data_IF_168154007616
#
_entry.id   IF_168154007616
#
_cell.length_a   1.000
_cell.length_b   1.000
_cell.length_c   1.000
_cell.angle_alpha   90.00
_cell.angle_beta   90.00
_cell.angle_gamma   90.00
#
_symmetry.space_group_name_H-M   'P 1'
#
loop_
_entity.id
_entity.type
_entity.pdbx_description
1 polymer ?
#
# COMPACT_ATOMS: atom_id res chain seq x y z
N UNK A 1 -23.83 -22.10 -3.65
CA UNK A 1 -23.90 -21.30 -4.95
C UNK A 1 -22.47 -20.96 -5.43
N UNK A 2 -21.72 -21.22 -6.83
CA UNK A 2 -20.49 -20.62 -6.83
C UNK A 2 -20.14 -19.42 -6.83
N UNK A 3 -19.60 -19.00 -5.79
CA UNK A 3 -18.74 -17.28 -5.79
C UNK A 3 -18.04 -17.12 -7.61
N UNK A 4 -17.88 -17.44 -8.17
CA UNK A 4 -17.98 -17.02 -9.59
C UNK A 4 -19.19 -16.84 -10.45
N UNK A 5 -20.52 -17.60 -9.70
CA UNK A 5 -21.64 -17.44 -10.56
C UNK A 5 -22.28 -15.98 -9.90
N UNK A 6 -21.61 -15.75 -8.32
CA UNK A 6 -22.65 -14.43 -7.93
C UNK A 6 -21.77 -13.07 -8.47
N UNK A 7 -20.73 -13.15 -8.71
CA UNK A 7 -19.47 -12.49 -9.17
C UNK A 7 -20.16 -12.03 -10.79
N UNK A 8 -20.50 -13.44 -11.41
CA UNK A 8 -20.92 -13.05 -12.98
C UNK A 8 -22.07 -12.18 -12.76
N UNK A 9 -23.15 -12.54 -12.29
CA UNK A 9 -24.70 -11.95 -11.79
C UNK A 9 -24.78 -10.20 -11.43
N UNK A 10 -23.96 -10.02 -10.50
CA UNK A 10 -23.75 -8.81 -9.79
C UNK A 10 -22.60 -7.99 -10.17
N UNK A 11 -21.58 -8.70 -10.98
CA UNK A 11 -20.65 -7.62 -11.40
C UNK A 11 -20.34 -7.82 -12.78
N UNK A 12 -20.65 -8.65 -13.67
CA UNK A 12 -20.76 -8.98 -15.06
C UNK A 12 -19.49 -9.26 -15.82
N UNK A 13 -19.09 -10.17 -14.46
CA UNK A 13 -17.47 -10.78 -14.76
C UNK A 13 -17.43 -12.20 -13.47
N UNK A 14 -16.78 -12.83 -13.92
CA UNK A 14 -16.82 -14.07 -13.19
C UNK A 14 -15.50 -14.35 -12.39
N UNK A 15 -14.42 -13.18 -12.88
CA UNK A 15 -12.97 -12.55 -12.47
C UNK A 15 -12.69 -11.58 -11.35
N UNK A 16 -12.61 -12.29 -10.22
CA UNK A 16 -12.79 -11.88 -9.10
C UNK A 16 -11.58 -10.35 -9.09
N UNK A 17 -10.38 -10.38 -9.37
CA UNK A 17 -9.56 -9.44 -10.26
C UNK A 17 -10.13 -8.22 -10.51
N UNK A 18 -10.80 -8.50 -11.42
CA UNK A 18 -11.80 -7.15 -12.28
C UNK A 18 -12.65 -6.75 -11.30
N UNK A 19 -13.17 -8.09 -10.59
CA UNK A 19 -14.53 -7.20 -9.49
C UNK A 19 -14.40 -5.84 -8.32
N UNK A 20 -12.52 -6.63 -7.91
CA UNK A 20 -11.83 -5.41 -7.10
C UNK A 20 -11.37 -4.54 -7.84
N UNK A 21 -11.15 -4.85 -9.37
CA UNK A 21 -10.19 -3.57 -9.94
C UNK A 21 -8.86 -3.23 -10.01
N UNK A 22 -8.16 -4.55 -9.45
CA UNK A 22 -6.66 -4.68 -9.01
C UNK A 22 -6.25 -5.56 -9.95
N UNK A 23 -4.26 -5.44 -10.12
CA UNK A 23 -3.81 -6.52 -11.13
C UNK A 23 -3.67 -7.58 -10.44
N UNK A 24 -3.62 -8.63 -11.08
CA UNK A 24 -3.19 -10.50 -10.48
C UNK A 24 -2.08 -10.35 -9.75
N UNK A 25 -1.12 -9.44 -9.98
CA UNK A 25 0.52 -9.51 -9.37
C UNK A 25 -0.17 -8.65 -7.99
N UNK A 26 -0.77 -7.88 -7.52
CA UNK A 26 -1.45 -6.83 -6.69
C UNK A 26 -1.02 -7.59 -5.43
N UNK A 27 -0.05 -6.78 -4.22
CA UNK A 27 0.15 -7.09 -3.12
C UNK A 27 -1.12 -7.22 -2.35
N UNK A 28 -0.60 -8.31 -0.93
CA UNK A 28 -2.19 -8.37 -0.42
C UNK A 28 -2.63 -6.95 -0.16
N UNK A 29 -2.12 -6.30 0.30
CA UNK A 29 -2.57 -4.62 1.02
C UNK A 29 -3.38 -4.30 0.04
N UNK A 30 -2.86 -4.20 -1.03
CA UNK A 30 -3.59 -3.20 -2.29
C UNK A 30 -5.04 -4.37 -2.54
N UNK A 31 -4.70 -5.25 -2.41
CA UNK A 31 -6.02 -6.48 -2.39
C UNK A 31 -7.37 -5.78 -1.31
N UNK A 32 -6.75 -5.82 -1.11
CA UNK A 32 -7.74 -5.48 0.55
C UNK A 32 -8.37 -4.36 0.69
N UNK A 33 -6.89 -3.09 0.78
CA UNK A 33 -7.72 -1.91 0.17
C UNK A 33 -8.63 -1.77 -0.72
N UNK A 34 -8.03 -2.31 -1.57
CA UNK A 34 -9.84 -2.11 -2.86
C UNK A 34 -10.48 -2.82 -2.69
N UNK A 35 -10.68 -4.10 -2.33
CA UNK A 35 -12.11 -4.88 -1.46
C UNK A 35 -12.60 -3.96 -0.33
N UNK A 36 -12.17 -3.54 0.16
CA UNK A 36 -12.82 -2.64 1.56
C UNK A 36 -13.44 -1.17 0.88
N UNK A 37 -12.62 -0.37 -0.48
CA UNK A 37 -13.04 0.79 -1.24
C UNK A 37 -14.35 -0.34 -1.93
N UNK A 38 -14.13 -0.98 -2.95
CA UNK A 38 -15.60 -1.86 -3.28
C UNK A 38 -17.00 -2.03 -2.27
N UNK A 39 -16.44 -2.30 -1.26
CA UNK A 39 -17.76 -2.55 -0.23
C UNK A 39 -18.09 -1.49 0.31
N UNK A 40 -17.30 -0.25 -0.17
CA UNK A 40 -18.14 1.07 0.75
C UNK A 40 -18.90 1.48 -0.63
N UNK A 41 -18.23 1.28 -1.83
CA UNK A 41 -18.88 1.88 -3.12
C UNK A 41 -20.42 1.29 -3.15
N UNK A 42 -20.72 -0.05 -2.83
CA UNK A 42 -22.21 -0.93 -2.71
C UNK A 42 -22.87 -0.58 -1.50
N UNK A 43 -22.27 -0.30 -0.46
CA UNK A 43 -22.53 -0.53 0.83
C UNK A 43 -24.06 0.16 1.08
N UNK A 44 -24.71 1.18 0.55
CA UNK A 44 -25.73 1.73 0.73
C UNK A 44 -26.43 1.28 -0.48
N UNK A 45 -26.48 0.61 -1.34
CA UNK A 45 -27.04 0.11 -2.23
C UNK A 45 -27.32 -1.35 -2.87
N UNK A 46 -25.92 -2.14 -2.03
CA UNK A 46 -26.39 -3.30 -2.86
C UNK A 46 -25.53 -4.21 -1.62
N UNK A 47 -26.08 -4.62 -0.70
CA UNK A 47 -25.68 -5.17 0.56
C UNK A 47 -25.06 -6.72 -0.08
N UNK A 48 -25.57 -6.92 -1.02
CA UNK A 48 -25.84 -8.96 -2.14
C UNK A 48 -24.02 -8.24 -2.38
N UNK A 49 -23.82 -7.52 -2.97
CA UNK A 49 -22.32 -6.99 -3.72
C UNK A 49 -21.53 -7.28 -2.50
N UNK A 50 -21.82 -6.72 -1.27
CA UNK A 50 -20.62 -5.85 -0.51
C UNK A 50 -20.33 -7.43 0.15
N UNK A 51 -21.20 -8.53 0.60
CA UNK A 51 -20.66 -10.05 1.10
C UNK A 51 -20.05 -10.62 -0.36
N UNK A 52 -20.56 -10.40 -1.36
CA UNK A 52 -18.91 -11.08 -2.53
C UNK A 52 -18.21 -10.64 -2.56
N UNK A 53 -18.21 -9.61 -2.83
CA UNK A 53 -16.55 -8.56 -2.63
C UNK A 53 -15.91 -9.26 -1.21
N UNK A 54 -16.54 -9.12 -0.11
CA UNK A 54 -15.85 -9.81 1.16
C UNK A 54 -15.47 -11.51 0.46
N UNK A 55 -15.80 -12.12 0.56
CA UNK A 55 -15.86 -13.70 -0.15
C UNK A 55 -14.66 -13.68 -1.27
N UNK A 56 -14.35 -12.63 -2.11
CA UNK A 56 -13.85 -12.69 -3.11
C UNK A 56 -12.10 -11.90 -2.56
N UNK A 57 -12.33 -11.27 -1.39
CA UNK A 57 -11.11 -11.19 -0.59
C UNK A 57 -10.29 -11.88 0.32
N UNK A 58 -11.01 -12.88 1.11
CA UNK A 58 -10.77 -13.90 1.73
C UNK A 58 -10.03 -15.02 1.19
N UNK A 59 -10.15 -14.73 -1.02
CA UNK A 59 -9.81 -15.73 -1.33
C UNK A 59 -8.12 -15.12 -1.66
N UNK A 60 -8.63 -13.83 -2.59
CA UNK A 60 -7.17 -13.15 -2.98
C UNK A 60 -5.97 -12.62 -1.87
N UNK A 61 -6.73 -12.82 -0.30
CA UNK A 61 -5.59 -12.31 0.46
C UNK A 61 -5.00 -13.44 1.17
N UNK A 62 -5.24 -14.60 0.93
CA UNK A 62 -5.11 -15.87 1.14
C UNK A 62 -4.11 -16.59 0.09
N UNK A 63 -2.94 -16.62 0.64
CA UNK A 63 -1.56 -16.80 -0.45
C UNK A 63 -1.92 -18.45 -1.25
N UNK A 64 -3.04 -19.40 -0.53
CA UNK A 64 -3.03 -20.92 -1.02
C UNK A 64 -4.20 -20.45 -1.69
N UNK A 65 -5.25 -20.07 -1.12
CA UNK A 65 -6.98 -19.83 -1.90
C UNK A 65 -6.22 -19.05 -3.37
N UNK A 66 -5.15 -17.97 -3.27
CA UNK A 66 -5.13 -16.87 -4.39
C UNK A 66 -4.27 -17.83 -5.56
N UNK A 67 -3.62 -18.91 -5.04
CA UNK A 67 -2.83 -19.64 -5.96
C UNK A 67 -3.79 -20.68 -6.48
N UNK A 68 -4.08 -21.52 -5.93
CA UNK A 68 -5.70 -22.42 -6.35
C UNK A 68 -6.83 -21.83 -7.36
N UNK A 69 -7.44 -20.07 -6.92
CA UNK A 69 -8.03 -19.46 -7.92
C UNK A 69 -7.38 -19.07 -9.18
N UNK A 70 -5.94 -19.02 -9.67
CA UNK A 70 -5.31 -18.45 -10.52
C UNK A 70 -4.78 -19.61 -10.91
N UNK A 71 -4.68 -21.18 -10.53
CA UNK A 71 -4.20 -22.04 -11.15
C UNK A 71 -5.52 -22.82 -11.96
N UNK A 72 -6.67 -23.11 -11.18
CA UNK A 72 -7.62 -23.87 -11.62
C UNK A 72 -8.87 -22.98 -12.01
N UNK A 73 -9.04 -21.80 -11.31
CA UNK A 73 -10.29 -21.10 -11.01
C UNK A 73 -10.87 -21.82 -10.05
N UNK A 74 -10.35 -22.42 -9.18
CA UNK A 74 -11.11 -23.60 -8.05
C UNK A 74 -11.39 -22.13 -6.63
N UNK A 75 -12.53 -21.71 -6.44
CA UNK A 75 -13.20 -20.99 -5.71
C UNK A 75 -13.73 -21.90 -4.64
N UNK A 76 -13.30 -22.82 -3.59
CA UNK A 76 -14.40 -23.46 -2.44
C UNK A 76 -14.83 -22.45 -2.24
N UNK A 77 -15.77 -22.93 -1.63
CA UNK A 77 -16.82 -21.69 -0.88
C UNK A 77 -15.78 -21.56 0.96
N UNK A 78 -15.79 -20.28 0.63
CA UNK A 78 -14.99 -19.94 1.92
C UNK A 78 -15.01 -20.07 2.85
N UNK A 79 -15.09 -21.74 3.24
CA UNK A 79 -14.73 -22.16 4.57
C UNK A 79 -13.61 -21.82 5.13
N UNK A 80 -13.93 -20.69 6.50
CA UNK A 80 -12.87 -20.10 7.18
C UNK A 80 -12.46 -18.61 6.58
N UNK A 81 -13.69 -18.30 5.54
CA UNK A 81 -13.87 -16.65 5.91
C UNK A 81 -14.27 -16.04 6.98
N UNK A 82 -13.70 -15.15 7.88
CA UNK A 82 -14.37 -14.68 9.20
C UNK A 82 -15.78 -14.04 8.74
N UNK A 83 -16.79 -14.53 8.65
CA UNK A 83 -18.10 -13.98 8.71
C UNK A 83 -18.22 -12.84 10.05
N UNK A 84 -17.67 -13.28 11.03
CA UNK A 84 -17.71 -11.91 12.17
C UNK A 84 -17.24 -10.55 11.54
N UNK A 85 -15.74 -11.10 10.66
CA UNK A 85 -15.40 -9.64 9.99
C UNK A 85 -15.99 -8.93 9.23
N UNK A 86 -16.46 -9.59 8.26
CA UNK A 86 -17.47 -9.25 7.24
C UNK A 86 -18.80 -8.23 7.69
N UNK A 87 -19.06 -8.90 9.14
CA UNK A 87 -20.42 -7.92 9.50
C UNK A 87 -19.87 -6.94 10.33
N UNK A 88 -18.55 -6.77 11.49
CA UNK A 88 -17.74 -5.73 11.45
C UNK A 88 -17.62 -4.84 10.72
N UNK A 89 -17.02 -5.05 9.35
CA UNK A 89 -16.98 -4.24 7.90
C UNK A 89 -18.01 -3.66 7.46
N UNK A 90 -19.26 -4.61 7.47
CA UNK A 90 -20.60 -3.66 6.94
C UNK A 90 -21.00 -2.87 7.92
N UNK A 91 -20.98 -3.32 10.15
CA UNK A 91 -21.81 -2.28 10.38
C UNK A 91 -20.55 -0.67 10.79
N UNK A 92 -19.75 -1.29 10.36
CA UNK A 92 -18.66 0.09 10.07
C UNK A 92 -18.69 0.76 9.17
N UNK A 93 -19.32 0.31 7.98
CA UNK A 93 -19.72 1.25 6.75
C UNK A 93 -21.09 1.42 6.93
N UNK A 94 -21.95 1.40 7.65
CA UNK A 94 -23.20 1.81 8.68
C UNK A 94 -23.28 3.19 9.30
N UNK A 95 -21.81 2.95 10.26
CA UNK A 95 -21.40 4.42 10.76
C UNK A 95 -20.94 5.38 9.93
N UNK A 96 -20.18 4.72 8.86
CA UNK A 96 -19.56 6.13 7.77
C UNK A 96 -21.02 6.66 7.27
N UNK A 97 -21.73 6.20 6.66
CA UNK A 97 -23.06 6.45 6.39
C UNK A 97 -23.60 6.97 6.70
N UNK A 98 -24.32 7.23 7.98
CA UNK A 98 -24.78 7.99 9.20
C UNK A 98 -24.02 9.09 9.19
N UNK A 99 -22.86 9.60 8.95
CA UNK A 99 -22.29 10.70 9.34
C UNK A 99 -22.07 11.49 8.14
N UNK A 100 -22.03 10.88 6.62
CA UNK A 100 -21.74 11.58 5.48
C UNK A 100 -23.60 12.11 5.58
N UNK A 101 -23.70 13.21 6.00
CA UNK A 101 -24.92 14.09 5.39
C UNK A 101 -24.83 14.75 4.28
N UNK A 102 -24.17 13.74 2.79
CA UNK A 102 -24.80 14.89 1.52
C UNK A 102 -23.65 14.56 0.72
N UNK A 103 -23.98 15.08 -0.60
CA UNK A 103 -22.72 14.16 -1.96
C UNK A 103 -21.86 14.86 -1.56
N UNK A 104 -21.28 16.12 -1.14
CA UNK A 104 -20.28 16.53 -1.02
C UNK A 104 -19.52 15.66 0.14
N UNK A 105 -19.87 15.30 0.87
CA UNK A 105 -19.63 14.20 1.92
C UNK A 105 -19.09 12.66 1.75
N UNK A 106 -19.67 12.65 0.57
CA UNK A 106 -19.12 11.14 0.00
C UNK A 106 -17.82 10.95 -0.53
N UNK A 107 -17.24 12.51 -0.98
CA UNK A 107 -15.96 12.63 -1.01
C UNK A 107 -15.17 12.26 0.12
N UNK A 108 -15.45 12.58 1.05
CA UNK A 108 -14.99 12.53 2.59
C UNK A 108 -15.02 10.89 3.45
N UNK A 109 -15.76 10.04 2.73
CA UNK A 109 -16.76 8.99 3.10
C UNK A 109 -15.19 8.36 3.60
N UNK A 110 -14.14 8.27 2.59
CA UNK A 110 -12.65 7.34 2.66
C UNK A 110 -12.10 7.87 3.51
N UNK A 111 -12.15 9.32 3.93
CA UNK A 111 -11.41 9.77 5.16
C UNK A 111 -11.98 9.37 6.59
N UNK A 112 -13.73 9.09 6.50
CA UNK A 112 -13.95 8.55 7.23
C UNK A 112 -14.31 7.30 7.88
N UNK A 113 -14.20 6.41 6.74
CA UNK A 113 -13.62 5.40 6.95
C UNK A 113 -12.62 4.93 7.78
N UNK A 114 -11.59 5.31 6.72
CA UNK A 114 -9.96 5.42 7.81
C UNK A 114 -10.74 5.51 9.43
N UNK A 115 -10.89 6.99 9.16
CA UNK A 115 -10.86 7.32 11.00
C UNK A 115 -11.63 5.85 11.42
N UNK A 116 -13.13 5.59 11.12
CA UNK A 116 -13.86 4.52 11.48
C UNK A 116 -12.81 3.17 12.18
N UNK A 117 -11.70 2.82 10.67
CA UNK A 117 -11.08 1.67 10.47
C UNK A 117 -10.20 1.55 11.89
N UNK A 118 -9.27 2.60 12.33
CA UNK A 118 -8.60 3.43 12.87
C UNK A 118 -8.53 2.93 14.30
N UNK A 119 -8.22 1.99 15.33
CA UNK A 119 -8.68 1.71 16.47
C UNK A 119 -9.74 0.53 16.61
N UNK A 120 -10.29 0.09 15.39
CA UNK A 120 -11.67 -0.37 15.37
C UNK A 120 -11.17 -1.76 15.54
N UNK A 121 -12.20 -2.98 15.77
CA UNK A 121 -11.77 -3.93 15.60
C UNK A 121 -11.37 -5.05 14.31
N UNK A 122 -12.15 -4.52 13.54
CA UNK A 122 -11.57 -4.70 12.11
C UNK A 122 -10.51 -4.99 12.17
N UNK A 123 -9.59 -3.59 12.57
CA UNK A 123 -8.15 -3.22 12.43
C UNK A 123 -7.10 -4.43 13.22
N UNK A 124 -7.70 -4.52 14.47
CA UNK A 124 -7.31 -5.18 15.24
C UNK A 124 -7.38 -7.39 15.43
N UNK A 125 -8.51 -6.85 13.52
CA UNK A 125 -8.67 -8.53 13.46
C UNK A 125 -7.62 -8.31 12.55
N UNK A 126 -7.51 -7.34 11.50
CA UNK A 126 -6.62 -7.66 10.39
C UNK A 126 -4.94 -7.61 10.86
N UNK A 127 -4.70 -6.36 11.81
CA UNK A 127 -3.45 -6.97 12.82
C UNK A 127 -2.79 -7.74 13.06
N UNK A 128 -3.91 -9.05 13.77
CA UNK A 128 -4.13 -10.46 14.49
C UNK A 128 -3.53 -11.19 13.48
N UNK A 129 -4.68 -11.17 12.41
CA UNK A 129 -3.64 -12.07 11.19
C UNK A 129 -2.59 -11.85 10.61
N UNK A 130 -2.46 -10.29 10.39
CA UNK A 130 -1.11 -10.48 9.94
C UNK A 130 0.04 -11.14 10.70
N UNK A 131 -0.29 -11.07 12.26
CA UNK A 131 0.71 -11.06 13.23
C UNK A 131 0.72 -13.07 13.14
N UNK A 132 -0.43 -13.18 13.22
CA UNK A 132 0.34 -14.94 13.24
C UNK A 132 0.05 -15.70 11.66
N UNK A 133 0.49 -15.04 10.46
CA UNK A 133 0.50 -15.13 9.21
C UNK A 133 2.12 -15.21 9.61
N UNK A 134 2.91 -13.63 9.74
CA UNK A 134 4.22 -13.79 9.83
C UNK A 134 5.40 -14.01 10.98
N UNK A 135 4.12 -14.61 11.81
CA UNK A 135 5.23 -15.39 13.03
C UNK A 135 5.50 -14.02 13.76
N UNK A 136 5.00 -12.83 13.82
CA UNK A 136 5.27 -11.62 14.86
C UNK A 136 6.23 -10.61 14.00
N UNK A 137 6.98 -10.87 12.46
CA UNK A 137 7.56 -10.07 11.80
C UNK A 137 6.95 -8.77 11.52
N UNK A 138 7.35 -7.89 12.42
CA UNK A 138 6.86 -6.22 12.36
C UNK A 138 6.66 -5.70 10.69
N UNK A 139 7.69 -5.71 9.82
CA UNK A 139 8.09 -5.67 8.40
C UNK A 139 6.94 -6.03 7.73
N UNK A 140 6.97 -7.61 7.77
CA UNK A 140 5.55 -8.20 7.14
C UNK A 140 4.22 -7.82 7.71
N UNK A 141 4.10 -7.48 8.68
CA UNK A 141 3.01 -7.02 9.47
C UNK A 141 1.93 -5.93 8.82
N UNK A 142 3.37 -4.77 8.58
CA UNK A 142 2.83 -3.54 8.60
C UNK A 142 2.39 -3.65 7.26
N UNK A 143 2.99 -4.39 5.99
CA UNK A 143 2.83 -4.51 4.63
C UNK A 143 1.73 -5.32 3.87
N UNK A 144 1.32 -5.79 5.07
CA UNK A 144 0.40 -6.72 4.98
C UNK A 144 -1.28 -6.08 5.20
N UNK A 145 -1.50 -5.06 6.15
CA UNK A 145 -2.25 -4.32 6.92
C UNK A 145 -3.11 -3.79 6.04
N UNK A 146 -4.21 -3.15 5.56
CA UNK A 146 -4.40 -2.83 4.72
C UNK A 146 -4.94 -1.12 5.95
N UNK A 147 -4.69 0.01 5.10
CA UNK A 147 -4.72 1.30 5.64
C UNK A 147 -3.97 1.82 6.89
N UNK A 148 -3.06 1.33 7.09
CA UNK A 148 -1.80 1.78 7.72
C UNK A 148 -0.31 2.36 7.29
N UNK A 149 0.15 2.55 7.60
CA UNK A 149 1.46 3.20 7.78
C UNK A 149 2.59 2.94 8.52
N UNK A 150 4.09 3.47 8.14
CA UNK A 150 4.66 3.08 9.45
C UNK A 150 4.61 3.44 10.88
N UNK A 151 3.78 4.91 10.56
CA UNK A 151 3.64 5.92 11.38
C UNK A 151 2.68 4.91 12.46
N UNK A 152 2.18 4.44 12.15
CA UNK A 152 0.95 3.25 13.18
C UNK A 152 1.27 2.44 13.76
N UNK A 153 2.89 2.07 13.55
CA UNK A 153 3.48 0.83 14.16
C UNK A 153 3.70 0.56 15.56
N UNK A 154 3.44 1.68 16.14
CA UNK A 154 3.72 2.05 17.55
C UNK A 154 2.09 1.41 18.53
N UNK A 155 1.08 1.81 17.66
CA UNK A 155 0.03 1.86 17.81
C UNK A 155 -0.79 -0.37 17.46
N UNK A 156 -0.05 -0.35 16.66
CA UNK A 156 -0.25 -1.77 16.14
C UNK A 156 0.33 -2.50 16.98
N UNK A 157 1.68 -2.46 17.46
CA UNK A 157 2.36 -3.05 18.58
C UNK A 157 1.78 -3.26 19.94
N UNK A 158 0.91 -1.62 20.18
CA UNK A 158 0.25 -1.92 21.23
C UNK A 158 -0.56 -2.89 21.43
N UNK A 159 -1.82 -2.51 20.26
CA UNK A 159 -2.81 -3.57 20.09
C UNK A 159 -2.47 -5.18 20.52
N UNK A 160 -1.29 -5.44 19.55
CA UNK A 160 -0.60 -6.76 19.77
C UNK A 160 -0.29 -7.41 21.25
N UNK A 161 0.74 -6.42 21.91
CA UNK A 161 1.21 -6.66 23.43
C UNK A 161 -0.22 -6.95 24.20
N UNK A 162 -1.15 -6.41 23.89
CA UNK A 162 -2.31 -6.42 24.36
C UNK A 162 -3.53 -7.48 24.32
N UNK A 163 -3.26 -8.36 23.16
CA UNK A 163 -3.33 -9.69 22.96
C UNK A 163 -2.59 -10.68 23.20
N UNK A 164 -1.75 -10.86 23.16
CA UNK A 164 -0.61 -11.49 23.63
C UNK A 164 -0.97 -11.39 25.41
N UNK A 165 -0.86 -10.59 26.29
CA UNK A 165 -1.31 -10.21 27.93
C UNK A 165 -2.28 -10.97 27.90
N UNK A 166 -3.47 -11.17 27.05
CA UNK A 166 -4.39 -11.93 27.34
C UNK A 166 -4.76 -13.26 26.87
N UNK A 167 -3.38 -13.66 26.39
CA UNK A 167 -3.54 -15.22 26.02
C UNK A 167 -4.32 -15.32 24.30
N UNK A 168 -4.54 -14.69 23.78
CA UNK A 168 -5.60 -14.42 22.74
C UNK A 168 -4.68 -14.96 21.40
N UNK A 169 -3.39 -14.44 21.51
CA UNK A 169 -1.98 -15.20 20.47
C UNK A 169 -1.07 -15.37 20.74
N UNK A 170 -0.03 -16.21 20.59
CA UNK A 170 0.78 -16.70 21.00
C UNK A 170 2.23 -15.58 21.11
N UNK A 171 2.99 -15.91 21.68
CA UNK A 171 4.25 -15.18 21.68
C UNK A 171 5.53 -15.54 20.73
N UNK A 172 5.39 -14.50 20.16
CA UNK A 172 6.87 -14.97 18.92
C UNK A 172 7.88 -14.05 18.91
N UNK A 173 9.15 -14.44 19.50
CA UNK A 173 10.01 -13.92 19.74
C UNK A 173 10.44 -12.86 18.72
N UNK A 174 10.19 -13.10 17.86
CA UNK A 174 10.83 -11.93 16.29
C UNK A 174 9.72 -10.79 16.66
N UNK A 175 8.32 -10.63 17.92
CA UNK A 175 8.11 -9.46 17.96
C UNK A 175 8.77 -8.70 18.52
N UNK A 176 9.06 -9.35 20.01
CA UNK A 176 10.24 -8.69 21.11
C UNK A 176 11.83 -8.50 20.85
N UNK A 177 11.96 -9.57 20.05
CA UNK A 177 13.32 -9.42 20.23
C UNK A 177 14.30 -9.06 18.74
N UNK A 178 13.28 -7.96 17.86
CA UNK A 178 13.93 -7.50 16.81
C UNK A 178 14.82 -6.73 16.62
N UNK A 179 15.69 -6.59 15.73
CA UNK A 179 16.89 -5.74 16.03
C UNK A 179 16.85 -4.34 15.50
N UNK A 180 17.58 -3.50 15.80
CA UNK A 180 17.90 -2.45 15.34
C UNK A 180 17.52 -2.02 14.38
N UNK A 181 18.35 -2.80 13.49
CA UNK A 181 18.86 -2.57 12.30
C UNK A 181 16.99 -2.95 11.29
N UNK A 182 16.46 -3.75 11.63
CA UNK A 182 15.46 -4.71 10.88
C UNK A 182 14.17 -3.53 11.11
N UNK A 183 14.52 -2.48 12.42
CA UNK A 183 13.52 -1.53 12.41
C UNK A 183 13.86 -0.36 12.07
N UNK A 184 15.18 0.01 11.80
CA UNK A 184 15.52 1.04 10.81
C UNK A 184 15.43 1.04 9.47
N UNK A 185 15.65 -0.66 8.83
CA UNK A 185 15.68 -0.72 7.59
C UNK A 185 14.13 -0.14 7.13
N UNK A 186 13.06 -0.73 7.95
CA UNK A 186 11.54 -0.79 7.71
C UNK A 186 11.15 0.83 7.63
N UNK A 187 11.93 1.76 8.74
CA UNK A 187 11.67 3.10 8.67
C UNK A 187 12.18 3.87 7.46
N UNK A 188 13.69 3.37 6.87
CA UNK A 188 13.90 4.12 5.86
C UNK A 188 13.70 3.74 4.70
N UNK A 189 12.75 2.44 4.44
CA UNK A 189 12.04 1.83 3.33
C UNK A 189 10.93 3.18 2.90
N UNK A 190 10.18 3.02 4.21
CA UNK A 190 9.02 3.91 4.00
C UNK A 190 9.53 5.39 4.32
N UNK A 191 10.59 5.69 4.39
CA UNK A 191 10.72 7.02 3.91
C UNK A 191 10.89 7.48 2.42
N UNK A 192 12.19 6.39 1.99
CA UNK A 192 12.14 6.12 0.50
C UNK A 192 10.43 6.37 -0.18
N UNK A 193 9.91 5.18 0.03
CA UNK A 193 8.91 5.57 -0.79
C UNK A 193 7.88 6.98 -0.35
N UNK A 194 7.87 7.37 0.64
CA UNK A 194 7.21 8.78 0.81
C UNK A 194 7.88 9.82 0.09
N UNK A 195 9.43 9.88 -0.14
CA UNK A 195 9.91 11.14 -0.59
C UNK A 195 9.45 10.81 -2.31
N UNK A 196 9.47 9.35 -2.58
CA UNK A 196 9.25 8.99 -4.29
C UNK A 196 7.74 9.14 -4.61
N UNK A 197 6.62 8.93 -3.58
CA UNK A 197 5.69 9.93 -3.87
C UNK A 197 5.57 11.27 -3.73
N UNK A 198 5.94 11.72 -3.09
CA UNK A 198 6.24 13.46 -3.06
C UNK A 198 6.93 13.83 -3.82
N UNK A 199 7.79 12.79 -4.49
CA UNK A 199 8.49 13.84 -5.98
C UNK A 199 7.83 13.57 -7.12
N UNK A 200 7.17 12.25 -7.18
CA UNK A 200 6.44 12.00 -8.03
C UNK A 200 4.65 12.80 -8.28
N UNK A 201 4.20 12.84 -7.08
CA UNK A 201 3.40 14.60 -7.44
C UNK A 201 3.94 15.70 -7.44
N UNK A 202 5.24 15.91 -7.37
CA UNK A 202 5.48 17.20 -7.79
C UNK A 202 5.57 17.22 -9.72
N UNK A 203 6.02 15.84 -9.90
CA UNK A 203 6.29 15.85 -11.43
C UNK A 203 4.89 16.06 -12.29
N UNK A 204 3.50 15.30 -11.40
CA UNK A 204 2.45 15.17 -12.20
C UNK A 204 2.23 16.94 -12.09
N UNK A 205 2.68 17.92 -10.85
CA UNK A 205 1.94 19.40 -10.57
C UNK A 205 2.66 19.93 -11.65
N UNK A 206 3.89 19.82 -12.09
CA UNK A 206 4.78 20.29 -12.99
C UNK A 206 4.08 19.63 -14.31
N UNK A 207 3.91 18.73 -14.68
CA UNK A 207 3.01 17.97 -16.21
C UNK A 207 1.76 18.72 -16.53
N UNK A 208 1.12 18.99 -15.13
CA UNK A 208 -0.34 19.53 -15.33
C UNK A 208 -0.35 21.22 -15.46
N UNK A 209 1.03 21.62 -15.10
CA UNK A 209 1.21 22.88 -15.30
C UNK A 209 1.93 23.78 -16.71
N UNK A 210 2.85 22.46 -17.08
CA UNK A 210 3.62 23.27 -18.34
C UNK A 210 3.06 22.19 -19.94
N UNK A 211 2.16 21.59 -19.56
CA UNK A 211 1.94 20.56 -20.06
C UNK A 211 2.70 19.42 -20.92
N UNK A 212 2.01 18.06 -21.03
CA UNK A 212 2.91 16.69 -21.24
C UNK A 212 3.54 16.69 -22.79
N UNK A 213 2.76 17.65 -23.34
CA UNK A 213 3.89 17.48 -25.12
C UNK A 213 5.10 18.58 -25.30
N UNK A 214 5.37 19.23 -23.75
CA UNK A 214 6.47 20.15 -23.54
C UNK A 214 7.90 19.08 -22.80
N UNK A 215 6.96 18.30 -22.38
CA UNK A 215 7.98 17.43 -21.49
C UNK A 215 8.66 15.92 -21.77
N UNK A 216 7.98 15.83 -23.42
CA UNK A 216 7.98 14.44 -23.57
C UNK A 216 9.09 14.26 -24.19
N UNK A 217 10.05 14.93 -24.85
CA UNK A 217 11.22 14.65 -24.91
C UNK A 217 12.15 14.17 -24.40
N UNK A 218 12.34 14.87 -23.10
CA UNK A 218 13.39 14.23 -22.03
C UNK A 218 12.31 13.41 -20.86
N UNK A 219 11.27 12.85 -21.43
CA UNK A 219 10.69 12.31 -20.19
C UNK A 219 11.40 10.86 -19.16
N UNK A 220 12.50 10.28 -20.01
CA UNK A 220 13.29 9.45 -19.01
C UNK A 220 14.52 10.28 -18.31
N UNK A 221 15.17 11.49 -19.01
CA UNK A 221 16.26 12.56 -18.11
C UNK A 221 15.42 12.83 -17.30
N UNK A 222 13.81 13.01 -16.71
CA UNK A 222 13.23 14.17 -15.54
C UNK A 222 12.97 12.85 -14.84
N UNK A 223 12.38 11.60 -15.32
CA UNK A 223 12.58 10.11 -14.39
C UNK A 223 13.98 10.05 -13.78
N UNK A 224 15.07 9.99 -14.60
CA UNK A 224 16.56 9.38 -13.90
C UNK A 224 16.53 10.72 -13.38
N UNK A 225 16.25 11.80 -13.41
CA UNK A 225 16.63 13.02 -11.89
C UNK A 225 15.88 12.82 -10.51
N UNK A 226 14.58 12.14 -10.37
CA UNK A 226 13.91 11.70 -9.51
C UNK A 226 14.26 10.47 -9.05
N UNK A 227 14.94 9.42 -9.42
CA UNK A 227 15.47 8.25 -9.53
C UNK A 227 17.05 8.57 -9.25
N UNK A 228 17.80 9.29 -9.34
CA UNK A 228 18.98 9.45 -9.13
C UNK A 228 19.74 10.43 -7.93
N UNK A 229 18.21 10.86 -7.08
CA UNK A 229 18.45 11.32 -5.66
C UNK A 229 19.11 10.22 -4.24
N UNK A 230 18.97 8.59 -5.52
CA UNK A 230 19.57 7.62 -4.45
C UNK A 230 20.81 7.56 -3.75
N UNK A 231 21.97 8.11 -4.27
CA UNK A 231 23.35 7.81 -4.72
C UNK A 231 24.04 8.77 -3.89
N UNK A 232 23.33 9.48 -2.27
CA UNK A 232 24.50 10.47 -2.16
C UNK A 232 24.86 9.94 -0.31
N UNK A 233 24.26 8.32 0.27
CA UNK A 233 24.50 8.07 1.09
C UNK A 233 25.14 6.94 1.11
N UNK A 234 26.81 6.67 0.86
CA UNK A 234 27.80 5.72 0.95
C UNK A 234 28.02 5.50 2.17
N UNK A 235 28.18 4.10 2.46
CA UNK A 235 28.38 3.27 2.94
C UNK A 235 29.55 3.31 3.79
N UNK A 236 29.20 3.95 5.16
CA UNK A 236 30.63 3.52 6.14
C UNK A 236 30.31 2.91 7.14
N UNK A 237 29.17 1.61 7.81
CA UNK A 237 29.00 0.99 8.79
C UNK A 237 28.14 -0.47 8.17
N UNK A 238 28.16 -1.04 7.32
CA UNK A 238 28.01 -2.54 6.69
C UNK A 238 29.06 -3.50 6.49
N UNK A 239 29.44 -4.06 7.40
CA UNK A 239 30.02 -5.96 7.20
C UNK A 239 29.21 -6.68 6.96
N UNK A 240 29.24 -6.89 5.72
CA UNK A 240 28.54 -8.55 5.65
C UNK A 240 27.31 -8.72 5.70
N UNK A 241 26.43 -8.72 4.50
CA UNK A 241 25.49 -9.82 3.76
C UNK A 241 25.71 -9.42 2.25
N UNK A 242 26.09 -10.75 2.05
CA UNK A 242 26.11 -10.90 0.35
C UNK A 242 25.05 -10.88 -0.78
N UNK A 243 24.95 -10.31 -1.68
CA UNK A 243 23.40 -9.93 -2.25
C UNK A 243 23.20 -11.09 -2.79
N UNK A 244 23.44 -12.27 -2.60
CA UNK A 244 23.62 -13.52 -3.64
C UNK A 244 21.82 -14.02 -3.54
N UNK A 245 20.90 -13.50 -2.18
CA UNK A 245 19.90 -14.29 -1.89
C UNK A 245 18.63 -13.58 -2.64
N UNK A 246 18.65 -12.50 -3.66
CA UNK A 246 17.54 -12.17 -3.85
C UNK A 246 17.35 -11.75 -5.24
N UNK A 247 17.97 -12.08 -6.20
CA UNK A 247 17.93 -12.71 -7.41
C UNK A 247 17.59 -11.18 -7.99
N UNK A 248 17.55 -10.11 -7.80
CA UNK A 248 17.66 -8.93 -8.14
C UNK A 248 19.01 -8.33 -9.08
N UNK A 249 18.94 -8.33 -9.88
CA UNK A 249 20.46 -7.62 -10.90
C UNK A 249 20.32 -6.59 -10.77
N UNK A 250 21.06 -5.79 -9.62
CA UNK A 250 21.01 -4.20 -9.45
C UNK A 250 22.52 -3.39 -9.88
N UNK A 251 23.07 -4.28 -10.60
CA UNK A 251 24.66 -3.74 -11.13
C UNK A 251 24.29 -3.00 -12.39
N UNK A 252 23.46 -3.18 -13.37
CA UNK A 252 23.59 -3.31 -14.83
C UNK A 252 22.81 -1.38 -15.21
N UNK A 253 22.14 -0.45 -14.16
CA UNK A 253 21.86 0.49 -14.91
C UNK A 253 22.39 1.76 -13.92
N UNK A 254 22.96 2.49 -13.17
CA UNK A 254 22.88 3.26 -12.50
C UNK A 254 24.40 3.35 -12.48
N UNK A 255 25.20 3.72 -13.30
CA UNK A 255 26.66 4.29 -13.31
C UNK A 255 26.68 6.18 -14.14
N UNK A 256 26.91 7.01 -13.27
CA UNK A 256 27.05 8.80 -13.84
C UNK A 256 26.29 9.54 -14.27
N UNK A 257 25.29 9.29 -13.34
CA UNK A 257 24.27 10.89 -13.82
C UNK A 257 24.34 11.61 -11.99
N UNK A 258 25.06 12.94 -12.21
CA UNK A 258 25.26 13.65 -10.98
C UNK A 258 23.95 14.64 -11.49
N UNK A 259 23.21 14.28 -10.00
CA UNK A 259 21.62 14.99 -10.15
C UNK A 259 21.81 16.31 -10.34
N UNK A 260 23.03 16.87 -9.84
CA UNK A 260 23.52 18.77 -9.69
C UNK A 260 23.74 18.82 -11.54
N UNK A 261 24.20 17.73 -12.69
CA UNK A 261 24.66 18.45 -13.44
C UNK A 261 23.37 18.21 -14.51
N UNK A 262 22.52 17.20 -13.66
CA UNK A 262 21.16 17.39 -14.74
C UNK A 262 20.02 18.30 -14.15
N UNK A 263 20.02 18.69 -13.23
CA UNK A 263 19.45 19.83 -12.75
C UNK A 263 19.29 20.72 -13.80
N UNK A 264 21.37 21.37 -13.62
CA UNK A 264 21.34 22.22 -14.58
C UNK A 264 21.17 22.37 -15.76
N UNK A 265 21.46 20.95 -16.50
CA UNK A 265 20.75 20.98 -17.97
C UNK A 265 19.21 21.01 -18.11
N UNK A 266 18.08 20.58 -17.30
CA UNK A 266 16.67 20.63 -17.42
C UNK A 266 17.03 22.66 -16.74
N UNK A 267 17.08 22.79 -16.37
CA UNK A 267 17.09 24.54 -15.61
C UNK A 267 17.74 25.17 -16.92
N UNK A 268 18.65 25.14 -17.56
CA UNK A 268 19.01 25.23 -18.48
C UNK A 268 17.92 25.27 -19.67
N UNK A 269 17.29 24.12 -20.34
CA UNK A 269 16.43 24.15 -21.03
C UNK A 269 15.05 24.49 -20.79
N UNK A 270 14.49 24.29 -19.64
CA UNK A 270 13.02 24.91 -19.13
C UNK A 270 13.17 26.42 -18.39
N UNK A 271 14.03 26.88 -18.63
CA UNK A 271 14.18 27.81 -17.51
C UNK A 271 14.31 27.78 -15.90
N UNK A 272 14.37 29.22 -15.52
CA UNK A 272 14.49 29.63 -14.18
C UNK A 272 13.49 29.21 -13.38
N UNK A 273 12.30 29.04 -13.91
CA UNK A 273 10.70 29.05 -13.79
C UNK A 273 10.10 27.80 -13.01
N UNK A 274 10.97 26.62 -14.07
CA UNK A 274 10.68 25.13 -13.46
C UNK A 274 11.84 25.00 -12.11
N UNK A 275 13.13 25.48 -12.23
CA UNK A 275 14.14 25.52 -11.02
C UNK A 275 13.23 25.98 -9.42
N UNK A 276 12.68 26.76 -9.75
CA UNK A 276 11.96 27.92 -8.33
C UNK A 276 10.98 26.92 -7.70
N UNK A 277 10.03 26.17 -8.80
CA UNK A 277 8.82 25.19 -8.66
C UNK A 277 9.55 24.02 -7.48
N UNK A 278 10.49 23.30 -8.79
CA UNK A 278 10.92 22.27 -8.15
C UNK A 278 11.98 22.61 -6.34
N UNK A 279 12.40 24.44 -6.46
CA UNK A 279 13.42 24.35 -5.27
C UNK A 279 12.05 25.08 -3.93
N UNK A 280 11.09 24.89 -4.32
CA UNK A 280 9.41 25.49 -3.67
C UNK A 280 9.23 24.17 -3.04
N UNK A 281 9.21 22.78 -3.72
CA UNK A 281 8.63 21.96 -3.47
C UNK A 281 9.55 21.16 -2.53
N UNK A 282 10.46 21.80 -2.18
CA UNK A 282 11.31 21.18 -0.93
C UNK A 282 12.54 19.97 -1.78
N UNK A 283 12.62 19.92 -2.75
CA UNK A 283 14.07 19.35 -3.16
C UNK A 283 15.19 19.52 -2.35
N UNK A 284 15.98 18.67 -1.99
CA UNK A 284 16.97 19.41 -1.10
C UNK A 284 18.33 19.41 -2.31
N UNK A 285 18.50 20.72 -2.53
CA UNK A 285 19.31 21.26 -3.65
C UNK A 285 20.46 22.10 -3.00
N UNK A 286 21.24 21.24 -2.73
CA UNK A 286 22.37 21.75 -1.87
C UNK A 286 23.49 22.74 -2.38
N UNK A 287 23.16 23.81 -2.36
CA UNK A 287 24.14 24.91 -3.10
C UNK A 287 25.42 24.49 -2.96
N UNK A 288 26.35 24.38 -3.74
CA UNK A 288 27.35 24.19 -4.16
C UNK A 288 28.12 25.13 -5.13
#
# INVERSE_FOLDING_TARGET
>A
MTLRRDAMELFGTPDFYMVLGVQREGLPRSVRQAGYMRIMEHYGTRRDKCRVVYRILCILTDDARRLNYDRAGNCTEAEGCDICACEELLAMCDEVMKMANGPDEINNAFVTFINHYTNSRLEEFDVRNAYLTYEGCMSRVIHEVPLVTIHDESRMRQMMRRQISKEKVPYHSRFFEETATECRDRHQMCKVFTNEVKQFRIVERVIERYGRDRLEADWEEFKLLVCSSRCQFSDEDSEATTSEDLGYDTDDCIAELDPNALLDRIVGKYGKEVAAELRRLNFDIDEK
#
